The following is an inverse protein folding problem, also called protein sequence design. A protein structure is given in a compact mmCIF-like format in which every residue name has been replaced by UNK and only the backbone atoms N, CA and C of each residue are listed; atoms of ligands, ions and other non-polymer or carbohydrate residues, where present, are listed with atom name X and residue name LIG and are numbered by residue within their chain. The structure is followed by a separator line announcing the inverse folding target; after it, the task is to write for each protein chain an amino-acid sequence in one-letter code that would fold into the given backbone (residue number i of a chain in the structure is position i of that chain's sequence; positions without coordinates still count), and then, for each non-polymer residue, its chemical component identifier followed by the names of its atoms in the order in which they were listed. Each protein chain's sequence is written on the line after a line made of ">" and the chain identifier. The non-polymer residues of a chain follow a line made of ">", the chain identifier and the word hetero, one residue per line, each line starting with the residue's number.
data_IF_966632257169
#
_entry.id   IF_966632257169
#
_cell.length_a   1.000
_cell.length_b   1.000
_cell.length_c   1.000
_cell.angle_alpha   90.00
_cell.angle_beta   90.00
_cell.angle_gamma   90.00
#
_symmetry.space_group_name_H-M   'P 1'
#
loop_
_entity.id
_entity.type
_entity.pdbx_description
1 polymer ?
#
# COMPACT_ATOMS: atom_id res chain seq x y z
N UNK A 1 36.17 -7.26 -0.63
CA UNK A 1 34.83 -8.16 0.49
C UNK A 1 33.49 -7.54 -0.03
N UNK A 2 32.94 -6.06 -0.48
CA UNK A 2 31.82 -5.82 -0.19
C UNK A 2 31.04 -5.89 -1.62
N UNK A 3 31.63 -6.50 -2.62
CA UNK A 3 30.78 -6.45 -4.09
C UNK A 3 30.43 -7.94 -4.25
N UNK A 4 30.99 -8.77 -3.94
CA UNK A 4 29.87 -10.13 -4.19
C UNK A 4 28.84 -10.05 -3.37
N UNK A 5 28.89 -9.52 -1.84
CA UNK A 5 27.46 -9.52 -1.14
C UNK A 5 26.62 -8.81 -1.89
N UNK A 6 26.67 -7.66 -2.09
CA UNK A 6 25.41 -6.73 -3.12
C UNK A 6 24.95 -7.60 -4.60
N UNK A 7 26.25 -8.04 -5.17
CA UNK A 7 25.96 -8.94 -5.94
C UNK A 7 24.63 -10.06 -5.93
N UNK A 8 25.33 -11.01 -4.94
CA UNK A 8 24.03 -11.66 -4.06
C UNK A 8 22.87 -11.70 -3.85
N UNK A 9 22.44 -10.17 -3.17
CA UNK A 9 21.41 -9.65 -3.28
C UNK A 9 19.99 -9.05 -3.97
N UNK A 10 21.11 -8.81 -5.41
CA UNK A 10 20.48 -8.51 -6.75
C UNK A 10 19.97 -9.61 -7.86
N UNK A 11 20.68 -10.42 -7.28
CA UNK A 11 20.57 -11.98 -8.11
C UNK A 11 19.39 -12.54 -7.58
N UNK A 12 18.78 -12.42 -5.96
CA UNK A 12 17.68 -13.06 -5.02
C UNK A 12 16.87 -11.83 -5.54
N UNK A 13 16.69 -10.67 -5.58
CA UNK A 13 16.04 -9.69 -6.18
C UNK A 13 15.17 -10.12 -7.66
N UNK A 14 16.04 -10.30 -8.55
CA UNK A 14 15.70 -10.31 -10.11
C UNK A 14 15.12 -11.69 -10.13
N UNK A 15 15.10 -12.60 -9.46
CA UNK A 15 13.68 -14.03 -9.73
C UNK A 15 12.87 -14.40 -8.80
N UNK A 16 12.45 -12.58 -8.03
CA UNK A 16 10.99 -12.78 -7.14
C UNK A 16 10.14 -12.10 -8.28
N UNK A 17 8.53 -12.55 -8.81
CA UNK A 17 7.93 -11.70 -9.45
C UNK A 17 7.83 -10.58 -8.59
N UNK A 18 7.93 -9.51 -9.48
CA UNK A 18 6.92 -7.94 -8.78
C UNK A 18 6.11 -8.13 -7.49
N UNK A 19 6.71 -7.57 -6.51
CA UNK A 19 5.63 -8.23 -5.22
C UNK A 19 4.63 -7.06 -5.70
N UNK A 20 3.01 -8.33 -6.10
CA UNK A 20 1.82 -7.73 -6.57
C UNK A 20 1.43 -6.68 -5.32
N UNK A 21 1.67 -5.54 -5.16
CA UNK A 21 0.91 -5.05 -4.38
C UNK A 21 -0.28 -5.10 -3.77
N UNK A 22 -0.47 -6.89 -3.29
CA UNK A 22 -2.20 -7.38 -3.08
C UNK A 22 -2.15 -7.28 -1.66
N UNK A 23 -1.27 -6.43 -0.88
CA UNK A 23 -1.59 -6.77 0.54
C UNK A 23 -1.83 -5.26 1.31
N UNK A 24 -1.30 -4.29 0.10
CA UNK A 24 -1.80 -3.06 0.16
C UNK A 24 -3.00 -2.53 -0.36
N UNK A 25 -3.41 -3.53 -1.69
CA UNK A 25 -4.56 -3.41 -2.82
C UNK A 25 -5.72 -3.96 -2.09
N UNK A 26 -5.74 -5.30 -0.35
CA UNK A 26 -6.49 -5.76 0.17
C UNK A 26 -7.05 -4.47 1.21
N UNK A 27 -5.70 -4.07 1.43
CA UNK A 27 -6.29 -2.84 3.04
C UNK A 27 -7.16 -1.87 2.44
N UNK A 28 -6.18 -1.47 1.19
CA UNK A 28 -7.36 -0.52 0.70
C UNK A 28 -9.10 -0.42 0.22
N UNK A 29 -9.04 -1.78 -0.51
CA UNK A 29 -10.24 -1.86 -0.77
C UNK A 29 -11.06 -2.23 0.66
N UNK A 30 -10.37 -2.74 1.82
CA UNK A 30 -10.88 -2.99 3.27
C UNK A 30 -11.57 -1.51 3.71
N UNK A 31 -10.80 -0.56 3.92
CA UNK A 31 -10.65 0.49 3.57
C UNK A 31 -12.12 1.44 3.37
N UNK A 32 -11.96 1.29 1.77
CA UNK A 32 -12.79 1.90 1.17
C UNK A 32 -14.43 1.23 0.95
N UNK A 33 -14.58 0.10 1.43
CA UNK A 33 -15.78 -1.08 1.62
C UNK A 33 -16.50 -0.48 3.40
N UNK A 34 -15.79 -0.17 4.08
CA UNK A 34 -15.66 -0.33 5.68
C UNK A 34 -15.15 0.54 6.29
N UNK A 35 -14.95 2.02 5.71
CA UNK A 35 -14.37 2.91 6.10
C UNK A 35 -14.86 3.41 7.90
N UNK A 36 -16.21 3.05 8.21
CA UNK A 36 -16.64 3.62 9.82
C UNK A 36 -15.95 2.61 10.65
N UNK A 37 -16.53 1.29 10.30
CA UNK A 37 -16.39 -0.14 10.63
C UNK A 37 -15.14 0.28 11.01
N UNK A 38 -13.97 0.11 9.96
CA UNK A 38 -12.46 0.17 9.98
C UNK A 38 -12.02 0.99 11.35
N UNK A 39 -12.03 1.73 10.85
CA UNK A 39 -12.09 3.20 11.79
C UNK A 39 -12.35 2.47 13.38
N UNK A 40 -13.58 2.31 13.89
CA UNK A 40 -13.94 1.92 15.18
C UNK A 40 -13.32 0.89 15.72
N UNK A 41 -12.97 -0.55 14.80
CA UNK A 41 -12.17 -1.96 14.89
C UNK A 41 -10.71 -1.35 15.10
N UNK A 42 -9.87 -0.51 14.51
CA UNK A 42 -8.37 0.22 15.01
C UNK A 42 -8.81 0.50 16.13
N UNK A 43 -9.97 1.08 17.18
CA UNK A 43 -9.91 1.73 18.52
C UNK A 43 -9.64 3.57 18.41
N UNK A 44 -10.45 3.49 17.23
CA UNK A 44 -10.77 5.32 16.56
C UNK A 44 -11.94 5.29 17.27
N UNK A 45 -12.42 6.56 17.96
CA UNK A 45 -13.88 6.66 17.99
C UNK A 45 -14.28 7.93 17.58
N UNK A 46 -13.88 8.47 16.39
CA UNK A 46 -14.35 9.83 15.86
C UNK A 46 -14.97 8.78 15.17
N UNK A 47 -16.19 9.36 14.26
CA UNK A 47 -16.84 9.22 13.15
C UNK A 47 -16.18 9.48 11.67
N UNK A 48 -16.37 8.79 10.94
CA UNK A 48 -15.77 9.53 9.51
C UNK A 48 -16.95 10.13 8.76
N UNK A 49 -16.76 11.40 8.47
CA UNK A 49 -17.75 12.29 7.98
C UNK A 49 -18.12 11.91 6.04
N UNK A 50 -16.21 12.00 5.44
CA UNK A 50 -16.42 11.48 4.35
C UNK A 50 -15.34 10.93 4.27
N UNK A 51 -15.10 9.65 2.73
CA UNK A 51 -13.70 10.15 2.21
C UNK A 51 -13.20 11.20 1.54
N UNK A 52 -12.33 11.22 1.87
CA UNK A 52 -11.41 12.35 1.23
C UNK A 52 -10.52 11.74 -0.06
N UNK A 53 -10.98 12.88 -1.25
CA UNK A 53 -9.69 12.69 -2.64
C UNK A 53 -7.87 12.39 -1.59
N UNK A 54 -7.72 11.41 -2.22
CA UNK A 54 -6.12 10.95 -1.84
C UNK A 54 -4.92 11.12 -2.96
N UNK A 55 -5.35 12.34 -3.62
CA UNK A 55 -4.23 12.34 -4.98
C UNK A 55 -4.40 13.77 -4.52
N UNK A 56 -3.31 14.29 -4.59
CA UNK A 56 -2.45 15.63 -3.75
C UNK A 56 -1.43 15.94 -5.23
N UNK A 57 -2.28 17.16 -6.09
CA UNK A 57 -1.65 17.60 -6.92
C UNK A 57 -1.12 19.07 -6.67
N UNK A 58 0.29 18.94 -6.75
CA UNK A 58 1.17 20.30 -6.60
C UNK A 58 1.28 20.77 -7.81
N UNK A 59 1.68 22.27 -7.80
CA UNK A 59 2.22 22.75 -8.98
C UNK A 59 3.20 22.63 -9.70
N UNK A 60 4.31 21.92 -8.68
CA UNK A 60 5.23 21.23 -8.54
C UNK A 60 5.47 19.84 -9.04
N UNK A 61 5.26 19.19 -10.65
CA UNK A 61 5.32 17.87 -10.61
C UNK A 61 5.55 16.90 -10.41
N UNK A 62 5.11 17.28 -8.92
CA UNK A 62 4.99 15.77 -7.92
C UNK A 62 3.42 15.38 -7.51
N UNK A 63 2.59 14.26 -8.07
CA UNK A 63 1.93 13.48 -8.01
C UNK A 63 2.26 13.32 -6.54
N UNK A 64 1.54 13.25 -5.29
CA UNK A 64 1.84 12.71 -4.25
C UNK A 64 0.36 11.67 -3.86
N UNK A 65 0.74 10.22 -3.54
CA UNK A 65 -0.25 9.59 -3.45
C UNK A 65 -0.36 9.21 -1.94
N UNK A 66 -1.43 9.27 -1.01
CA UNK A 66 -1.67 9.03 0.43
C UNK A 66 -2.43 7.63 0.13
N UNK A 67 -2.12 6.75 1.01
CA UNK A 67 -3.01 5.35 1.04
C UNK A 67 -4.42 5.71 1.06
N UNK A 68 -5.09 6.50 2.21
CA UNK A 68 -5.86 6.23 2.44
C UNK A 68 -6.51 8.02 3.62
N UNK A 69 -7.08 9.13 3.34
CA UNK A 69 -7.29 10.08 3.72
C UNK A 69 -8.88 10.22 4.02
N UNK A 70 -9.39 9.92 5.51
CA UNK A 70 -10.35 10.36 6.03
C UNK A 70 -10.62 11.58 6.38
N UNK A 71 -11.59 12.59 6.46
CA UNK A 71 -12.30 13.50 6.83
C UNK A 71 -13.20 12.98 8.17
N UNK A 72 -12.76 13.37 9.31
CA UNK A 72 -13.44 13.51 10.53
C UNK A 72 -14.21 13.86 10.90
N UNK A 73 -15.84 13.84 11.62
CA UNK A 73 -17.15 14.94 11.97
C UNK A 73 -15.96 15.94 12.98
N UNK A 74 -15.19 15.48 13.70
CA UNK A 74 -14.12 17.04 14.72
C UNK A 74 -13.24 17.57 13.75
N UNK A 75 -13.50 17.80 12.58
CA UNK A 75 -12.90 18.26 11.57
C UNK A 75 -11.72 17.96 10.95
N UNK A 76 -10.79 16.87 11.85
CA UNK A 76 -9.73 16.81 11.71
C UNK A 76 -9.19 15.73 9.94
N UNK A 77 -8.60 15.51 9.78
CA UNK A 77 -8.35 14.83 8.84
C UNK A 77 -7.07 13.48 9.50
N UNK A 78 -7.64 12.20 8.78
CA UNK A 78 -6.79 10.98 9.59
C UNK A 78 -6.38 10.33 8.02
N UNK A 79 -5.41 10.72 8.19
CA UNK A 79 -3.94 9.91 7.08
C UNK A 79 -3.88 8.55 7.47
N UNK A 80 -3.96 7.93 6.43
CA UNK A 80 -3.81 6.36 6.58
C UNK A 80 -2.53 5.49 6.02
N UNK A 81 -1.26 4.95 6.11
CA UNK A 81 -0.07 4.89 5.85
C UNK A 81 -0.12 2.80 5.91
N UNK A 82 -0.14 1.60 5.11
CA UNK A 82 0.23 0.90 5.40
C UNK A 82 1.22 -0.01 5.27
N UNK A 83 1.98 -0.59 6.23
CA UNK A 83 3.32 -0.81 5.92
C UNK A 83 3.54 -2.47 6.30
N UNK A 84 4.02 -3.15 5.22
CA UNK A 84 4.56 -4.42 5.10
C UNK A 84 5.64 -5.15 5.28
N UNK A 85 6.88 -3.87 5.17
CA UNK A 85 8.40 -3.98 5.44
C UNK A 85 8.82 -3.51 6.53
N UNK A 86 10.07 -2.68 6.52
CA UNK A 86 10.32 -1.88 7.85
C UNK A 86 9.96 -0.65 7.11
N UNK A 87 9.23 0.37 8.92
CA UNK A 87 8.92 1.78 8.92
C UNK A 87 10.63 2.45 8.98
N UNK A 88 10.76 3.13 8.02
CA UNK A 88 12.08 3.70 7.93
C UNK A 88 11.81 5.47 8.50
N UNK A 89 13.27 5.95 8.19
CA UNK A 89 13.24 7.82 8.10
C UNK A 89 12.50 8.12 7.26
N UNK A 90 12.87 7.93 5.78
CA UNK A 90 12.74 8.24 4.62
C UNK A 90 10.87 7.88 4.89
N UNK A 91 10.02 6.93 4.61
CA UNK A 91 8.71 6.82 4.82
C UNK A 91 8.83 7.75 5.72
N UNK A 92 9.15 8.17 7.08
CA UNK A 92 8.83 9.10 7.97
C UNK A 92 8.79 10.97 7.06
N UNK A 93 9.70 10.90 6.83
CA UNK A 93 10.20 11.92 5.58
C UNK A 93 8.68 12.18 4.75
N UNK A 94 8.47 11.26 3.58
CA UNK A 94 7.35 11.17 2.57
C UNK A 94 6.28 11.40 3.21
N UNK A 95 5.60 10.82 4.65
CA UNK A 95 4.52 11.03 5.76
C UNK A 95 4.13 12.47 6.43
N UNK A 96 5.21 13.01 6.59
CA UNK A 96 5.67 14.85 6.95
C UNK A 96 5.39 15.24 5.96
N UNK A 97 6.08 14.76 4.55
CA UNK A 97 5.47 15.88 3.23
C UNK A 97 4.05 15.77 3.02
N UNK A 98 3.50 14.55 2.97
CA UNK A 98 1.78 14.71 2.82
C UNK A 98 1.06 15.26 3.90
N UNK A 99 1.07 15.00 5.02
CA UNK A 99 0.63 15.60 6.09
C UNK A 99 0.69 16.95 5.87
N UNK A 100 1.67 17.46 5.72
CA UNK A 100 2.02 19.17 5.59
C UNK A 100 1.36 19.96 4.32
N UNK A 101 1.63 18.83 3.52
CA UNK A 101 0.92 19.11 2.11
C UNK A 101 -0.88 19.20 2.09
N UNK A 102 -1.23 17.91 2.87
CA UNK A 102 -3.16 18.07 2.91
C UNK A 102 -3.25 18.90 4.19
N UNK A 103 -2.30 19.24 4.95
CA UNK A 103 -2.74 20.20 6.16
C UNK A 103 -3.09 21.79 5.54
N UNK A 104 -2.23 21.51 4.97
CA UNK A 104 -1.96 23.26 3.57
C UNK A 104 -3.50 23.67 2.96
N UNK A 105 -3.67 22.24 1.96
CA UNK A 105 -4.96 21.53 1.02
C UNK A 105 -6.20 22.14 1.44
N UNK A 106 -6.44 21.72 2.99
CA UNK A 106 -7.67 21.59 3.43
C UNK A 106 -7.63 22.14 4.50
N UNK A 107 -6.93 23.15 4.88
CA UNK A 107 -6.72 24.28 6.08
C UNK A 107 -6.94 23.61 7.73
N UNK A 108 -6.67 22.09 7.51
CA UNK A 108 -7.21 21.06 9.04
C UNK A 108 -5.77 20.66 9.11
N UNK A 109 -5.73 20.68 10.27
CA UNK A 109 -5.32 19.69 11.18
C UNK A 109 -4.91 18.11 10.52
N UNK A 110 -3.47 17.51 10.68
CA UNK A 110 -3.61 15.66 10.03
C UNK A 110 -2.88 15.05 11.12
N UNK A 111 -3.51 13.61 11.16
CA UNK A 111 -3.00 12.89 12.13
C UNK A 111 -2.74 11.26 11.49
N UNK A 112 -1.48 10.94 11.28
CA UNK A 112 -0.39 10.10 10.29
C UNK A 112 -0.74 9.13 11.14
N UNK A 113 -1.84 7.63 10.76
CA UNK A 113 -1.45 6.74 11.05
C UNK A 113 -1.08 6.06 10.44
N UNK A 114 -0.15 4.98 10.90
CA UNK A 114 1.16 3.76 9.67
C UNK A 114 0.28 2.43 10.71
N UNK A 115 -0.52 1.51 10.03
CA UNK A 115 -0.92 0.15 10.30
C UNK A 115 0.27 -0.79 9.72
N UNK A 116 1.18 -1.31 10.78
CA UNK A 116 2.09 -2.53 10.67
C UNK A 116 1.63 -3.56 10.58
N UNK A 117 1.80 -4.28 9.60
CA UNK A 117 1.66 -6.10 9.64
C UNK A 117 2.43 -6.88 10.38
N UNK A 118 2.55 -8.03 10.78
CA UNK A 118 3.09 -8.83 11.65
C UNK A 118 4.58 -8.71 11.57
N UNK A 119 4.69 -8.63 10.15
CA UNK A 119 6.22 -9.36 9.63
C UNK A 119 7.12 -7.82 9.78
N UNK A 120 6.58 -6.60 10.00
CA UNK A 120 6.85 -5.38 9.87
C UNK A 120 8.10 -5.68 11.47
N UNK A 121 9.61 -6.06 11.36
CA UNK A 121 10.31 -5.99 12.37
C UNK A 121 11.02 -4.79 12.67
N UNK A 122 11.53 -3.75 11.77
CA UNK A 122 11.96 -2.23 11.88
C UNK A 122 11.06 -1.75 12.15
N UNK A 123 10.64 -0.64 12.70
CA UNK A 123 9.87 0.52 12.59
C UNK A 123 10.72 1.72 13.46
N UNK A 124 10.40 2.90 13.32
CA UNK A 124 11.20 4.54 13.40
C UNK A 124 9.85 5.02 13.49
N UNK A 125 9.86 5.53 14.35
CA UNK A 125 8.27 5.84 14.96
C UNK A 125 8.59 7.76 14.91
N UNK A 126 9.65 7.95 14.84
CA UNK A 126 9.72 9.51 15.25
C UNK A 126 11.10 9.57 14.19
N UNK A 127 10.73 11.26 13.58
CA UNK A 127 11.56 11.92 12.97
C UNK A 127 12.11 13.23 13.66
N UNK A 128 13.14 13.32 14.17
CA UNK A 128 13.90 14.59 14.76
C UNK A 128 15.00 15.30 13.63
N UNK A 129 14.40 16.18 13.13
CA UNK A 129 15.60 17.31 12.32
C UNK A 129 15.19 18.73 12.42
N UNK A 130 16.67 18.80 13.00
CA UNK A 130 16.28 20.26 13.26
C UNK A 130 15.82 20.50 14.61
N UNK A 131 15.17 21.60 14.68
CA UNK A 131 14.59 21.74 16.09
C UNK A 131 12.82 21.17 15.99
N UNK A 132 12.57 20.39 14.98
CA UNK A 132 11.59 19.46 14.36
C UNK A 132 11.60 18.20 14.63
N UNK A 133 10.00 17.73 15.82
CA UNK A 133 10.17 16.51 15.37
C UNK A 133 8.90 15.94 15.50
N UNK A 134 8.47 15.20 13.85
CA UNK A 134 7.47 14.49 13.06
C UNK A 134 7.21 13.13 13.92
N UNK A 135 6.12 12.87 14.66
CA UNK A 135 5.60 11.42 14.73
C UNK A 135 4.28 11.09 14.42
N UNK A 136 4.11 9.73 14.43
CA UNK A 136 3.15 9.19 13.53
C UNK A 136 2.70 8.16 14.75
N UNK A 137 1.32 7.86 14.62
CA UNK A 137 0.44 7.08 14.82
C UNK A 137 0.60 5.09 14.67
N UNK A 138 0.79 4.53 16.06
CA UNK A 138 1.34 3.47 15.52
C UNK A 138 0.11 2.32 15.35
N UNK A 139 -0.03 1.60 14.43
CA UNK A 139 -1.34 0.49 15.03
C UNK A 139 -0.42 -0.65 14.40
N UNK A 140 0.05 -1.55 15.16
CA UNK A 140 0.83 -2.89 15.14
C UNK A 140 -0.23 -3.72 15.13
N UNK A 141 -0.54 -4.32 13.98
CA UNK A 141 -1.41 -5.54 13.80
C UNK A 141 -0.62 -7.57 14.40
N UNK A 142 0.68 -7.05 14.79
CA UNK A 142 1.43 -7.85 15.39
C UNK A 142 0.63 -8.33 16.98
N UNK A 143 0.38 -7.17 17.25
CA UNK A 143 -0.21 -7.06 18.79
C UNK A 143 -1.62 -7.65 18.80
N UNK A 144 -2.46 -7.96 17.92
CA UNK A 144 -3.85 -8.36 17.91
C UNK A 144 -3.48 -10.00 17.76
N UNK A 145 -4.08 -10.70 18.45
CA UNK A 145 -4.06 -12.25 18.38
C UNK A 145 -4.72 -13.11 17.47
N UNK A 146 -4.34 -13.00 16.45
CA UNK A 146 -5.63 -13.77 15.33
C UNK A 146 -6.26 -14.86 15.91
N UNK A 147 -5.47 -15.83 16.51
CA UNK A 147 -5.70 -17.19 16.88
C UNK A 147 -7.45 -17.03 17.63
N UNK A 148 -7.19 -16.15 18.90
CA UNK A 148 -8.28 -15.56 20.00
C UNK A 148 -9.25 -15.01 19.16
N UNK A 149 -9.30 -14.31 18.11
CA UNK A 149 -10.27 -14.05 17.15
C UNK A 149 -11.33 -14.85 16.22
N UNK A 150 -10.53 -15.43 15.83
CA UNK A 150 -10.92 -16.77 15.21
C UNK A 150 -11.94 -17.57 16.30
N UNK A 151 -10.88 -18.01 17.53
CA UNK A 151 -11.69 -19.08 18.45
C UNK A 151 -13.01 -18.07 18.52
N UNK A 152 -13.33 -17.23 19.63
CA UNK A 152 -14.05 -16.44 19.48
C UNK A 152 -15.18 -16.00 18.83
N UNK A 153 -14.92 -15.92 17.45
CA UNK A 153 -16.14 -15.64 16.35
C UNK A 153 -16.56 -17.09 15.86
N UNK A 154 -15.65 -18.39 15.83
CA UNK A 154 -16.04 -19.96 15.53
C UNK A 154 -16.85 -20.06 16.59
N UNK A 155 -16.81 -19.88 17.42
CA UNK A 155 -17.45 -20.00 19.26
C UNK A 155 -19.05 -19.37 19.18
N UNK A 156 -18.97 -18.38 18.37
CA UNK A 156 -20.47 -17.84 18.58
C UNK A 156 -21.32 -18.28 17.83
N UNK A 157 -22.64 -18.18 18.22
CA UNK A 157 -23.83 -18.61 17.72
C UNK A 157 -24.23 -17.54 16.93
N UNK A 158 -24.85 -18.29 14.75
CA UNK A 158 -24.82 -17.27 14.23
C UNK A 158 -25.63 -16.00 14.64
N UNK A 159 -27.12 -16.31 15.33
CA UNK A 159 -27.49 -15.02 15.18
C UNK A 159 -27.35 -13.91 16.06
N UNK A 160 -26.07 -14.11 16.70
CA UNK A 160 -25.34 -13.36 17.45
C UNK A 160 -24.17 -12.99 17.11
N UNK A 161 -23.78 -13.47 15.75
CA UNK A 161 -23.05 -12.40 14.89
C UNK A 161 -23.01 -10.66 14.63
N UNK A 162 -22.30 -9.94 14.25
CA UNK A 162 -22.84 -9.00 13.35
C UNK A 162 -21.87 -8.63 12.48
N UNK A 163 -22.62 -7.30 11.67
CA UNK A 163 -21.56 -7.01 10.63
C UNK A 163 -19.85 -6.54 10.75
N UNK A 164 -19.60 -5.59 12.46
CA UNK A 164 -18.37 -5.37 12.72
C UNK A 164 -17.97 -6.47 13.28
N UNK A 165 -18.28 -7.68 13.67
CA UNK A 165 -17.37 -8.78 13.94
C UNK A 165 -17.01 -9.60 12.82
N UNK A 166 -17.45 -9.26 11.65
CA UNK A 166 -16.75 -10.08 10.43
C UNK A 166 -15.52 -9.09 9.97
N UNK A 167 -15.22 -7.69 10.35
CA UNK A 167 -14.18 -7.32 9.49
C UNK A 167 -12.90 -7.26 10.29
N UNK A 168 -12.32 -7.61 11.53
CA UNK A 168 -11.34 -8.21 11.86
C UNK A 168 -10.96 -9.67 11.11
N UNK A 169 -11.85 -10.20 10.49
CA UNK A 169 -11.29 -11.42 9.85
C UNK A 169 -10.33 -10.97 8.41
N UNK A 170 -10.22 -9.91 8.12
CA UNK A 170 -9.82 -9.76 6.55
C UNK A 170 -8.43 -9.05 7.36
N UNK A 171 -8.37 -8.74 8.47
CA UNK A 171 -7.12 -8.64 9.05
C UNK A 171 -6.16 -9.82 9.77
N UNK A 172 -6.89 -10.77 9.72
CA UNK A 172 -6.29 -11.98 10.62
C UNK A 172 -5.26 -12.31 9.70
N UNK A 173 -4.87 -12.47 8.56
CA UNK A 173 -3.51 -13.07 7.95
C UNK A 173 -2.76 -12.03 8.21
N UNK A 174 -2.79 -10.53 8.77
CA UNK A 174 -1.65 -9.83 9.29
C UNK A 174 -1.06 -9.44 10.21
N UNK A 175 -2.12 -10.07 11.12
CA UNK A 175 -1.75 -10.54 12.78
C UNK A 175 -0.87 -11.11 13.35
N UNK A 176 -0.63 -11.19 14.32
CA UNK A 176 0.06 -12.41 15.39
C UNK A 176 -0.57 -13.59 15.38
N UNK A 177 0.32 -14.25 16.22
CA UNK A 177 -0.44 -16.15 16.35
C UNK A 177 0.52 -16.91 16.28
N UNK A 178 -0.58 -18.23 16.53
CA UNK A 178 0.62 -19.15 16.28
C UNK A 178 0.37 -19.69 15.21
N UNK A 179 -1.48 -19.90 14.82
CA UNK A 179 -2.12 -20.27 13.23
C UNK A 179 -0.98 -19.99 12.31
N UNK A 180 -0.94 -20.73 10.91
CA UNK A 180 -0.46 -20.62 9.99
C UNK A 180 -1.22 -19.56 9.21
N UNK A 181 -0.55 -18.90 8.15
CA UNK A 181 -1.28 -17.83 7.36
C UNK A 181 -2.75 -18.33 6.58
N UNK A 182 -2.13 -19.65 6.03
CA UNK A 182 -3.29 -20.46 5.28
C UNK A 182 -4.95 -20.81 6.01
N UNK A 183 -4.12 -21.58 7.26
CA UNK A 183 -5.14 -21.57 7.98
C UNK A 183 -6.32 -20.94 8.77
N UNK A 184 -5.62 -19.41 8.90
CA UNK A 184 -6.15 -18.50 9.43
C UNK A 184 -6.91 -17.77 8.03
N UNK A 185 -6.83 -17.68 7.00
CA UNK A 185 -7.36 -17.61 5.91
C UNK A 185 -8.75 -18.25 5.44
N UNK A 186 -8.56 -19.70 5.60
CA UNK A 186 -9.64 -20.71 5.55
C UNK A 186 -10.86 -21.02 6.74
N UNK A 187 -10.22 -20.06 7.87
CA UNK A 187 -11.12 -20.27 8.94
C UNK A 187 -11.58 -18.99 8.75
N UNK A 188 -11.06 -17.88 8.12
CA UNK A 188 -12.25 -16.87 7.88
C UNK A 188 -13.12 -17.08 6.86
N UNK A 189 -12.82 -17.62 6.05
CA UNK A 189 -13.54 -17.78 5.19
C UNK A 189 -14.78 -18.72 5.81
N UNK A 190 -15.00 -20.01 6.14
CA UNK A 190 -15.57 -20.56 7.11
C UNK A 190 -16.26 -19.82 8.00
N UNK A 191 -16.00 -18.98 8.61
CA UNK A 191 -16.84 -18.44 9.82
C UNK A 191 -17.56 -17.23 8.87
N UNK A 192 -17.09 -16.33 7.53
CA UNK A 192 -17.85 -15.66 6.27
C UNK A 192 -19.00 -16.45 6.23
N UNK A 193 -18.81 -17.69 5.46
CA UNK A 193 -20.03 -18.51 5.02
C UNK A 193 -21.30 -18.51 5.91
N UNK A 194 -20.66 -19.07 7.07
CA UNK A 194 -21.28 -19.45 8.31
C UNK A 194 -22.64 -17.70 8.61
N UNK A 195 -21.35 -16.94 8.28
CA UNK A 195 -22.33 -15.51 8.60
C UNK A 195 -23.56 -14.98 7.50
N UNK A 196 -23.93 -15.39 6.28
CA UNK A 196 -24.76 -15.15 5.41
C UNK A 196 -26.32 -14.48 5.86
N UNK A 197 -26.51 -14.61 7.24
CA UNK A 197 -27.85 -13.66 7.82
C UNK A 197 -27.09 -12.33 8.27
N UNK A 198 -26.26 -11.87 7.99
CA UNK A 198 -26.01 -10.83 8.93
C UNK A 198 -24.96 -9.77 7.60
N UNK A 199 -24.58 -10.54 6.62
CA UNK A 199 -23.59 -9.89 5.79
C UNK A 199 -24.63 -10.16 4.01
N UNK A 200 -24.90 -8.98 3.73
CA UNK A 200 -25.02 -8.83 2.34
C UNK A 200 -24.42 -10.13 1.46
N UNK A 201 -24.78 -10.70 0.46
CA UNK A 201 -24.07 -11.06 -0.90
C UNK A 201 -23.36 -10.38 -1.67
N UNK A 202 -22.77 -9.02 -1.28
CA UNK A 202 -21.90 -8.19 -2.00
C UNK A 202 -20.81 -8.13 -0.98
N UNK A 203 -21.22 -7.79 0.40
CA UNK A 203 -20.39 -7.84 1.40
C UNK A 203 -19.38 -8.99 1.84
N UNK A 204 -20.07 -10.05 1.15
CA UNK A 204 -19.14 -11.02 1.51
C UNK A 204 -18.79 -11.99 0.04
N UNK A 205 -19.09 -11.59 -0.60
CA UNK A 205 -17.84 -11.16 -2.18
C UNK A 205 -16.52 -10.05 -1.96
N UNK A 206 -16.79 -8.82 -1.24
CA UNK A 206 -16.17 -8.69 -1.16
C UNK A 206 -14.95 -8.66 0.10
N UNK A 207 -15.24 -9.40 0.73
CA UNK A 207 -14.84 -9.66 2.21
C UNK A 207 -13.79 -11.01 1.24
N UNK A 208 -14.55 -12.03 0.60
CA UNK A 208 -13.61 -12.93 -0.13
C UNK A 208 -12.97 -12.84 -0.73
N UNK A 209 -13.08 -11.58 -1.95
CA UNK A 209 -12.11 -11.06 -2.67
C UNK A 209 -10.91 -10.79 -2.00
N UNK A 210 -10.57 -9.74 -0.58
CA UNK A 210 -9.74 -9.34 0.38
C UNK A 210 -9.02 -10.14 0.65
N UNK A 211 -9.36 -11.66 1.27
CA UNK A 211 -8.67 -12.87 1.43
C UNK A 211 -8.15 -13.22 0.73
N UNK A 212 -8.82 -13.51 -0.50
CA UNK A 212 -8.19 -13.98 -1.85
C UNK A 212 -6.72 -13.44 -2.16
N UNK A 213 -6.89 -12.04 -2.17
CA UNK A 213 -5.45 -11.22 -2.47
C UNK A 213 -4.50 -11.68 -1.38
N UNK A 214 -4.48 -11.78 -0.18
CA UNK A 214 -4.00 -11.95 0.61
C UNK A 214 -3.37 -13.85 0.67
N UNK A 215 -4.12 -14.31 0.50
CA UNK A 215 -3.54 -15.65 0.01
C UNK A 215 -2.72 -15.64 -1.74
N UNK A 216 -3.28 -14.96 -2.23
CA UNK A 216 -1.98 -15.21 -3.22
C UNK A 216 -0.87 -14.55 -2.61
N UNK A 217 -0.60 -13.27 -2.06
CA UNK A 217 0.41 -12.66 -1.30
C UNK A 217 1.53 -13.24 -0.49
N UNK A 218 0.43 -14.63 0.13
CA UNK A 218 1.52 -14.70 1.30
C UNK A 218 1.36 -16.15 1.58
N UNK A 219 0.84 -16.80 0.68
CA UNK A 219 0.86 -18.55 0.48
C UNK A 219 1.34 -19.34 -0.98
N UNK A 220 2.12 -20.27 -1.14
CA UNK A 220 2.38 -21.01 -2.08
C UNK A 220 1.57 -21.88 -3.59
N UNK A 221 1.19 -22.03 -4.30
CA UNK A 221 0.62 -22.51 -5.04
C UNK A 221 -0.43 -23.68 -4.59
N UNK A 222 -0.01 -24.47 -4.53
CA UNK A 222 -0.60 -25.86 -3.11
C UNK A 222 -1.16 -25.23 -2.42
N UNK A 223 -0.74 -24.43 -1.09
CA UNK A 223 -1.85 -23.99 -0.48
C UNK A 223 -2.76 -23.20 -0.98
N UNK A 224 -2.54 -22.61 -2.06
CA UNK A 224 -3.53 -21.57 -2.32
C UNK A 224 -4.76 -22.03 -3.26
N UNK A 225 -4.17 -23.02 -3.67
CA UNK A 225 -5.41 -24.40 -4.46
C UNK A 225 -6.37 -24.79 -3.65
N UNK A 226 -6.07 -24.64 -1.88
CA UNK A 226 -7.00 -24.90 -0.66
C UNK A 226 -7.83 -24.02 -0.87
N UNK A 227 -7.00 -22.87 -0.79
CA UNK A 227 -7.93 -22.00 -0.52
C UNK A 227 -9.30 -21.39 -2.04
N UNK A 228 -9.12 -21.97 -2.88
CA UNK A 228 -9.63 -21.63 -4.34
C UNK A 228 -11.01 -22.53 -3.88
N UNK A 229 -10.66 -23.48 -3.42
CA UNK A 229 -11.25 -25.10 -3.18
C UNK A 229 -12.71 -24.17 -2.11
N UNK A 230 -12.00 -23.57 -1.29
CA UNK A 230 -12.94 -23.14 0.22
C UNK A 230 -13.63 -21.82 -0.37
N UNK A 231 -13.47 -21.18 -1.45
CA UNK A 231 -13.75 -19.94 -2.09
C UNK A 231 -14.75 -20.41 -3.26
N UNK A 232 -15.65 -21.17 -2.66
CA UNK A 232 -16.54 -21.39 -3.56
C UNK A 232 -17.18 -20.28 -4.80
N UNK A 233 -16.50 -20.09 -5.64
CA UNK A 233 -16.15 -18.99 -6.85
C UNK A 233 -17.86 -18.85 -6.83
N UNK A 234 -18.25 -17.75 -5.87
CA UNK A 234 -19.47 -16.86 -6.61
C UNK A 234 -19.02 -15.71 -7.62
N UNK A 235 -19.76 -15.34 -8.55
CA UNK A 235 -19.37 -14.81 -9.77
C UNK A 235 -19.31 -13.59 -9.33
N UNK A 236 -19.65 -13.23 -8.15
CA UNK A 236 -19.56 -11.69 -7.85
C UNK A 236 -18.13 -11.19 -7.25
N UNK A 237 -17.29 -12.50 -6.63
CA UNK A 237 -16.33 -12.78 -5.91
C UNK A 237 -15.01 -12.55 -7.43
N UNK A 238 -15.50 -13.06 -8.12
CA UNK A 238 -14.70 -13.08 -9.30
C UNK A 238 -14.50 -11.69 -10.13
N UNK A 239 -15.53 -11.27 -10.19
CA UNK A 239 -16.01 -9.92 -10.61
C UNK A 239 -14.87 -8.90 -10.43
N UNK A 240 -14.99 -8.92 -8.69
CA UNK A 240 -14.63 -7.97 -7.88
C UNK A 240 -13.24 -7.78 -7.77
N UNK A 241 -12.90 -9.19 -7.94
CA UNK A 241 -11.38 -9.81 -8.06
C UNK A 241 -10.51 -9.39 -9.56
N UNK A 242 -11.44 -9.02 -10.59
CA UNK A 242 -10.97 -9.26 -12.25
C UNK A 242 -10.62 -7.48 -12.04
N UNK A 243 -11.48 -6.72 -11.25
CA UNK A 243 -11.79 -5.20 -11.30
C UNK A 243 -10.97 -4.27 -10.56
N UNK A 244 -10.55 -5.19 -9.43
CA UNK A 244 -9.04 -4.69 -8.82
C UNK A 244 -8.08 -5.20 -8.96
N UNK A 245 -8.15 -6.26 -9.51
CA UNK A 245 -6.57 -6.79 -10.78
C UNK A 245 -6.43 -5.88 -11.62
N UNK A 246 -7.26 -4.91 -12.39
CA UNK A 246 -7.46 -4.50 -13.48
C UNK A 246 -6.91 -2.92 -13.00
N UNK A 247 -7.39 -2.49 -11.84
CA UNK A 247 -7.41 -1.46 -11.83
C UNK A 247 -5.95 -1.10 -10.56
N UNK A 248 -5.33 -2.15 -10.11
CA UNK A 248 -3.95 -2.25 -9.33
C UNK A 248 -3.14 -2.32 -10.87
N UNK A 249 -3.91 -2.81 -11.79
CA UNK A 249 -2.31 -2.63 -13.39
C UNK A 249 -2.79 -1.75 -13.68
N UNK A 250 -3.57 -1.21 -13.80
CA UNK A 250 -3.61 0.33 -14.35
C UNK A 250 -2.93 0.97 -13.82
N UNK A 251 -3.30 1.65 -12.45
CA UNK A 251 -2.58 2.31 -11.23
C UNK A 251 -0.97 2.40 -11.98
N UNK A 252 -0.46 0.77 -11.58
CA UNK A 252 0.70 0.63 -11.39
C UNK A 252 1.33 1.00 -12.83
N UNK A 253 0.72 0.87 -13.77
CA UNK A 253 1.50 1.31 -15.37
C UNK A 253 1.36 2.61 -15.29
N UNK A 254 0.74 3.64 -14.52
CA UNK A 254 0.34 5.16 -14.86
C UNK A 254 1.60 5.72 -13.68
N UNK A 255 1.46 4.71 -12.58
CA UNK A 255 2.71 4.92 -11.59
C UNK A 255 4.10 4.94 -12.61
N UNK A 256 4.32 3.97 -13.11
CA UNK A 256 5.36 3.03 -14.07
C UNK A 256 5.95 4.21 -15.12
N UNK A 257 4.81 4.43 -15.74
CA UNK A 257 4.93 6.00 -16.79
C UNK A 257 5.67 7.40 -16.05
N UNK A 258 5.06 7.35 -15.30
CA UNK A 258 5.50 9.10 -14.61
C UNK A 258 6.94 8.89 -13.97
N UNK A 259 7.12 7.94 -13.15
CA UNK A 259 8.09 7.93 -12.39
C UNK A 259 9.28 7.79 -14.16
N UNK A 260 9.02 6.97 -14.55
CA UNK A 260 9.73 6.65 -15.97
C UNK A 260 9.95 8.35 -16.87
N UNK A 261 8.35 9.02 -17.18
CA UNK A 261 8.95 10.59 -17.49
C UNK A 261 9.83 11.35 -16.80
N UNK A 262 9.83 11.21 -15.08
CA UNK A 262 10.65 12.40 -14.17
C UNK A 262 11.86 11.93 -14.53
N UNK A 263 12.28 10.18 -14.44
CA UNK A 263 13.84 10.48 -14.45
C UNK A 263 14.35 10.63 -15.85
N UNK A 264 13.11 10.81 -16.94
CA UNK A 264 14.09 11.16 -18.37
C UNK A 264 13.76 12.52 -18.43
N UNK A 265 13.12 13.25 -17.66
CA UNK A 265 13.29 14.58 -17.31
C UNK A 265 14.02 15.47 -16.80
N UNK A 266 14.71 14.32 -15.84
CA UNK A 266 15.83 14.77 -14.90
C UNK A 266 17.17 14.29 -15.58
N UNK A 267 17.18 13.16 -16.06
CA UNK A 267 18.33 12.91 -16.58
C UNK A 267 18.71 14.24 -18.43
N UNK A 268 17.35 14.68 -18.79
CA UNK A 268 17.61 15.53 -20.29
C UNK A 268 18.25 16.52 -19.46
N UNK A 269 17.43 17.42 -18.35
CA UNK A 269 17.75 18.43 -17.40
C UNK A 269 19.03 18.59 -17.02
N UNK A 270 19.79 17.42 -16.66
CA UNK A 270 21.30 17.06 -16.00
C UNK A 270 22.07 17.20 -17.18
N UNK A 271 21.80 16.49 -18.23
CA UNK A 271 22.48 16.60 -19.57
C UNK A 271 22.74 18.10 -20.28
N UNK A 272 21.49 19.23 -20.33
CA UNK A 272 21.69 20.36 -20.65
C UNK A 272 22.64 21.35 -19.36
N UNK A 273 22.59 21.02 -18.11
CA UNK A 273 23.14 21.57 -17.55
C UNK A 273 24.95 21.39 -17.81
N UNK A 274 24.93 20.21 -18.08
CA UNK A 274 26.62 19.90 -18.69
C UNK A 274 27.30 20.38 -19.29
N UNK A 275 26.07 20.50 -20.59
CA UNK A 275 26.72 21.53 -21.86
C UNK A 275 26.58 22.05 -21.84
N UNK A 276 25.60 23.41 -21.17
CA UNK A 276 25.63 24.79 -20.97
C UNK A 276 27.01 25.35 -20.06
N UNK A 277 27.21 24.39 -19.18
CA UNK A 277 28.78 24.62 -18.23
C UNK A 277 29.94 24.61 -19.20
N UNK A 278 29.78 23.51 -20.60
CA UNK A 278 30.53 23.27 -21.12
C UNK A 278 30.59 24.37 -22.28
N UNK A 279 30.00 25.25 -22.26
CA UNK A 279 29.80 26.76 -23.48
C UNK A 279 29.30 25.45 -25.09
N UNK A 280 28.51 24.37 -24.94
CA UNK A 280 28.05 23.39 -26.11
C UNK A 280 26.97 23.82 -26.21
N UNK A 281 26.28 25.09 -26.66
CA UNK A 281 24.92 25.40 -27.02
C UNK A 281 24.52 24.81 -27.83
N UNK A 282 25.61 24.55 -28.99
CA UNK A 282 24.88 24.10 -30.41
C UNK A 282 24.41 22.21 -30.25
N UNK A 283 24.97 22.08 -28.77
CA UNK A 283 25.10 20.66 -28.79
C UNK A 283 23.22 20.78 -27.65
N UNK A 284 22.94 21.55 -27.20
CA UNK A 284 21.89 21.89 -26.62
C UNK A 284 20.54 21.66 -27.52
N UNK A 285 20.67 21.91 -28.76
CA UNK A 285 19.99 22.55 -29.96
C UNK A 285 19.52 20.73 -30.61
N UNK A 286 20.93 20.20 -30.66
CA UNK A 286 20.86 19.12 -31.02
C UNK A 286 20.35 17.86 -30.18
N UNK A 287 20.39 17.89 -28.87
CA UNK A 287 20.01 16.44 -28.72
C UNK A 287 18.36 16.72 -27.94
N UNK A 288 17.94 18.33 -28.33
CA UNK A 288 16.39 18.17 -28.34
C UNK A 288 15.45 17.63 -29.64
N UNK A 289 16.55 17.96 -30.74
CA UNK A 289 15.79 17.29 -32.07
C UNK A 289 16.50 15.68 -32.29
N UNK A 290 17.50 15.40 -31.85
CA UNK A 290 17.96 14.07 -32.25
C UNK A 290 18.09 13.10 -31.18
N UNK A 291 17.04 12.02 -30.71
CA UNK A 291 16.87 11.00 -29.63
C UNK A 291 18.33 10.42 -29.57
N UNK A 292 18.72 9.98 -30.71
CA UNK A 292 20.15 9.27 -30.82
C UNK A 292 21.48 9.52 -30.54
N UNK A 293 21.52 10.94 -30.89
CA UNK A 293 22.65 11.74 -29.94
C UNK A 293 22.57 12.02 -28.61
N UNK A 294 21.28 12.29 -28.52
CA UNK A 294 21.10 12.22 -26.82
C UNK A 294 21.38 11.12 -26.20
N UNK A 295 20.99 10.13 -26.41
CA UNK A 295 21.51 8.77 -25.81
C UNK A 295 23.00 8.48 -25.81
N UNK A 296 23.63 8.55 -26.70
CA UNK A 296 25.03 9.02 -27.10
C UNK A 296 26.17 9.68 -25.80
N UNK A 297 25.39 10.96 -26.06
CA UNK A 297 25.86 11.97 -24.93
C UNK A 297 25.56 11.31 -23.32
N UNK A 298 24.53 10.65 -23.26
CA UNK A 298 24.03 10.02 -22.25
C UNK A 298 25.02 9.13 -21.24
N UNK A 299 25.69 8.19 -22.40
CA UNK A 299 26.74 7.28 -22.25
C UNK A 299 27.90 8.22 -22.31
N UNK A 300 28.40 8.82 -22.65
CA UNK A 300 29.49 9.75 -22.84
C UNK A 300 29.64 10.54 -21.06
N UNK A 301 28.76 11.21 -20.89
CA UNK A 301 28.68 11.92 -19.70
C UNK A 301 28.20 11.15 -18.14
N UNK A 302 27.79 9.67 -18.74
CA UNK A 302 27.63 8.98 -17.64
C UNK A 302 26.08 9.21 -16.89
N UNK A 303 25.19 9.97 -17.28
CA UNK A 303 24.06 9.84 -16.88
C UNK A 303 23.41 8.36 -17.55
N UNK A 304 23.46 7.48 -16.48
CA UNK A 304 23.02 6.56 -16.18
C UNK A 304 20.96 6.52 -15.38
N UNK A 305 20.22 6.12 -15.82
CA UNK A 305 18.70 6.01 -15.37
C UNK A 305 19.27 5.34 -14.07
N UNK A 306 18.69 6.24 -13.00
CA UNK A 306 18.84 5.69 -11.51
C UNK A 306 17.85 4.26 -11.86
N UNK A 307 18.88 3.13 -10.87
CA UNK A 307 18.59 2.14 -10.69
C UNK A 307 17.76 2.44 -9.53
N UNK A 308 16.56 2.01 -10.13
CA UNK A 308 14.96 1.68 -8.79
C UNK A 308 15.38 0.12 -7.98
#
# INVERSE_FOLDING_TARGET
>A
MPLERKERLRKRNSERPEPLHGEDLALKSAAMFFGDELIHWLGIREKVRRIAPTELVELEVRHMYEDFLYEMENGMLYHFEFESDALTKDDLRRFREYEASTSRIYDAPVITYVICSSDVRKICKKLTEGINTYRVRMIRLKHMNADRILEDLAGRPEKTLTRRDMLPLLFVPLMGGQTGKQERILKSLRILKRSEPVLTTEDMGKMEAILYILAVKFLNKEELEGIKEEISMTILGQMIWDDALEKGRKEGREEGREEGERQASERYSRLILLLDQENKTDQIIKIAADPKYREELYRKYGIVPDKT
#
